data_IF_934834937299
#
_entry.id   IF_934834937299
#
_cell.length_a   1.000
_cell.length_b   1.000
_cell.length_c   1.000
_cell.angle_alpha   90.00
_cell.angle_beta   90.00
_cell.angle_gamma   90.00
#
_symmetry.space_group_name_H-M   'P 1'
#
loop_
_entity.id
_entity.type
_entity.pdbx_description
1 polymer ?
#
# COMPACT_ATOMS: atom_id res chain seq x y z
N UNK A 1 7.22 -1.43 24.69
CA UNK A 1 7.90 -0.83 23.12
C UNK A 1 8.00 -2.02 22.30
N UNK A 2 8.83 -3.17 22.64
CA UNK A 2 8.83 -4.25 21.76
C UNK A 2 8.29 -4.76 21.35
N UNK A 3 6.80 -5.33 21.43
CA UNK A 3 6.28 -5.71 20.57
C UNK A 3 4.79 -4.51 19.76
N UNK A 4 4.78 -3.35 20.02
CA UNK A 4 4.04 -2.44 19.31
C UNK A 4 4.45 -2.58 18.25
N UNK A 5 5.55 -2.26 17.48
CA UNK A 5 5.84 -2.39 16.01
C UNK A 5 5.52 -3.32 15.21
N UNK A 6 5.30 -4.66 15.70
CA UNK A 6 4.93 -5.22 15.08
C UNK A 6 3.36 -5.76 15.04
N UNK A 7 3.03 -5.66 16.45
CA UNK A 7 1.39 -5.45 16.23
C UNK A 7 1.12 -4.34 15.09
N UNK A 8 1.59 -2.97 15.11
CA UNK A 8 1.33 -2.15 14.29
C UNK A 8 1.74 -2.74 12.88
N UNK A 9 2.80 -2.80 12.61
CA UNK A 9 2.60 -3.88 11.10
C UNK A 9 1.58 -5.06 11.19
N UNK A 10 1.41 -5.76 11.58
CA UNK A 10 0.25 -7.08 11.58
C UNK A 10 -1.28 -6.00 11.25
N UNK A 11 -1.60 -4.86 12.10
CA UNK A 11 -2.52 -3.84 11.88
C UNK A 11 -2.58 -3.53 10.43
N UNK A 12 -1.53 -2.92 9.88
CA UNK A 12 -1.25 -2.52 8.51
C UNK A 12 -1.71 -3.72 7.51
N UNK A 13 -0.84 -4.92 7.54
CA UNK A 13 -0.77 -5.71 7.08
C UNK A 13 -2.57 -6.26 6.81
N UNK A 14 -2.89 -6.68 7.67
CA UNK A 14 -4.72 -6.88 8.37
C UNK A 14 -5.53 -6.29 7.46
N UNK A 15 -5.16 -4.67 7.44
CA UNK A 15 -5.97 -3.51 7.17
C UNK A 15 -6.06 -3.93 5.75
N UNK A 16 -4.69 -3.97 5.00
CA UNK A 16 -4.50 -3.74 3.81
C UNK A 16 -4.92 -4.89 3.10
N UNK A 17 -4.69 -6.34 3.10
CA UNK A 17 -5.82 -7.85 3.12
C UNK A 17 -7.17 -7.69 2.96
N UNK A 18 -7.33 -7.28 4.70
CA UNK A 18 -8.97 -6.68 4.41
C UNK A 18 -9.43 -5.81 3.55
N UNK A 19 -8.69 -5.42 3.18
CA UNK A 19 -9.26 -4.10 1.45
C UNK A 19 -8.88 -4.81 0.52
N UNK A 20 -7.86 -5.80 0.49
CA UNK A 20 -7.49 -6.77 -0.97
C UNK A 20 -8.96 -7.43 -0.84
N UNK A 21 -8.81 -8.27 0.63
CA UNK A 21 -10.03 -9.41 0.28
C UNK A 21 -11.73 -8.62 0.15
N UNK A 22 -11.99 -7.27 0.82
CA UNK A 22 -13.30 -6.91 0.59
C UNK A 22 -13.26 -6.77 -1.06
N UNK A 23 -12.38 -6.06 -1.79
CA UNK A 23 -12.32 -6.41 -3.83
C UNK A 23 -12.37 -7.23 -4.20
N UNK A 24 -11.61 -8.55 -3.42
CA UNK A 24 -11.88 -9.65 -4.20
C UNK A 24 -13.04 -10.27 -3.89
N UNK A 25 -14.05 -9.90 -3.18
CA UNK A 25 -15.23 -10.92 -2.93
C UNK A 25 -16.40 -9.93 -3.14
N UNK A 26 -16.20 -8.54 -3.65
CA UNK A 26 -17.11 -7.72 -4.36
C UNK A 26 -17.20 -8.03 -6.02
N UNK A 27 -16.03 -8.54 -6.16
CA UNK A 27 -15.76 -8.78 -7.68
C UNK A 27 -15.71 -9.95 -8.37
N UNK A 28 -16.03 -10.84 -7.39
CA UNK A 28 -16.33 -12.54 -7.90
C UNK A 28 -17.46 -12.64 -8.67
N UNK A 29 -18.23 -11.50 -8.91
CA UNK A 29 -19.54 -11.83 -9.95
C UNK A 29 -19.30 -11.33 -11.08
N UNK A 30 -17.97 -10.65 -11.42
CA UNK A 30 -17.73 -9.82 -12.61
C UNK A 30 -17.11 -10.83 -14.15
N UNK A 31 -17.97 -11.25 -14.76
CA UNK A 31 -16.67 -11.57 -16.03
C UNK A 31 -15.80 -11.64 -16.26
N UNK A 32 -15.83 -10.22 -16.41
CA UNK A 32 -14.57 -9.40 -17.17
C UNK A 32 -13.97 -9.57 -16.00
N UNK A 33 -13.47 -9.63 -15.11
CA UNK A 33 -12.23 -9.37 -14.10
C UNK A 33 -11.90 -10.58 -13.69
N UNK A 34 -11.41 -11.77 -14.58
CA UNK A 34 -11.12 -13.35 -14.24
C UNK A 34 -9.75 -13.42 -13.46
N UNK A 35 -8.92 -12.73 -13.35
CA UNK A 35 -7.93 -12.86 -13.05
C UNK A 35 -7.17 -12.57 -11.80
N UNK A 36 -8.18 -12.66 -10.35
CA UNK A 36 -7.42 -13.22 -8.87
C UNK A 36 -6.65 -11.84 -8.69
N UNK A 37 -5.46 -12.22 -7.97
CA UNK A 37 -4.61 -11.06 -7.56
C UNK A 37 -4.28 -9.70 -8.74
N UNK A 38 -4.07 -10.52 -10.19
CA UNK A 38 -3.68 -9.37 -10.95
C UNK A 38 -4.96 -8.26 -11.17
N UNK A 39 -5.92 -8.53 -10.92
CA UNK A 39 -7.09 -7.44 -10.57
C UNK A 39 -6.28 -6.05 -9.62
N UNK A 40 -6.30 -6.04 -8.80
CA UNK A 40 -5.54 -5.22 -8.04
C UNK A 40 -4.46 -4.20 -8.52
N UNK A 41 -4.26 -4.82 -9.55
CA UNK A 41 -3.15 -3.72 -10.42
C UNK A 41 -3.63 -3.56 -11.68
N UNK A 42 -5.09 -3.67 -11.78
CA UNK A 42 -5.78 -3.17 -13.23
C UNK A 42 -7.20 -2.27 -13.07
N UNK A 43 -6.29 -1.07 -13.46
CA UNK A 43 -7.54 0.06 -12.81
C UNK A 43 -8.79 0.07 -13.46
N UNK A 44 -8.68 -0.65 -15.25
CA UNK A 44 -9.95 -0.38 -16.06
C UNK A 44 -11.05 -1.08 -15.56
N UNK A 45 -10.58 -2.33 -14.73
CA UNK A 45 -11.39 -3.09 -14.25
C UNK A 45 -11.74 -2.55 -13.10
N UNK A 46 -11.79 -2.13 -12.18
CA UNK A 46 -11.88 -1.17 -10.79
C UNK A 46 -12.79 -0.28 -11.35
N UNK A 47 -12.81 0.76 -12.05
CA UNK A 47 -13.33 1.96 -12.41
C UNK A 47 -14.41 0.87 -13.52
N UNK A 48 -14.45 0.21 -14.01
CA UNK A 48 -16.11 -0.31 -14.93
C UNK A 48 -16.88 -1.00 -13.87
N UNK A 49 -16.55 -1.72 -12.97
CA UNK A 49 -17.08 -2.14 -11.64
C UNK A 49 -17.59 -1.12 -10.51
N UNK A 50 -16.63 0.16 -10.43
CA UNK A 50 -17.01 0.99 -9.83
C UNK A 50 -18.48 1.90 -10.59
N UNK A 51 -18.39 1.93 -11.63
CA UNK A 51 -19.65 2.21 -12.59
C UNK A 51 -20.89 1.42 -12.74
N UNK A 52 -20.59 0.59 -12.59
CA UNK A 52 -21.77 -0.88 -12.25
C UNK A 52 -22.37 -1.14 -11.05
N UNK A 53 -21.82 -0.47 -9.84
CA UNK A 53 -22.45 -0.53 -8.35
C UNK A 53 -23.44 0.19 -8.39
N UNK A 54 -24.43 -0.32 -7.33
CA UNK A 54 -25.41 0.62 -6.81
C UNK A 54 -24.76 1.70 -5.62
N UNK A 55 -25.45 2.84 -5.87
CA UNK A 55 -24.83 4.17 -5.42
C UNK A 55 -24.34 4.44 -4.07
N UNK A 56 -24.87 3.78 -3.58
CA UNK A 56 -24.37 3.07 -2.29
C UNK A 56 -23.19 2.67 -1.91
N UNK A 57 -22.45 1.59 -2.68
CA UNK A 57 -21.45 0.62 -2.79
C UNK A 57 -21.06 1.91 -3.22
N UNK A 58 -20.45 2.52 -4.08
CA UNK A 58 -20.27 4.02 -4.74
C UNK A 58 -19.65 4.99 -3.47
N UNK A 59 -20.85 5.85 -2.90
CA UNK A 59 -20.64 6.26 -2.17
C UNK A 59 -19.74 5.78 -0.54
N UNK A 60 -19.55 4.27 -0.72
CA UNK A 60 -18.62 3.80 0.48
C UNK A 60 -17.62 3.50 0.17
N UNK A 61 -17.29 3.19 -1.11
CA UNK A 61 -15.59 3.05 -1.64
C UNK A 61 -14.96 4.26 -1.71
N UNK A 62 -16.09 5.52 -2.27
CA UNK A 62 -15.55 7.13 -2.29
C UNK A 62 -15.14 7.64 -0.79
N UNK A 63 -15.88 7.12 0.49
CA UNK A 63 -15.56 7.22 1.87
C UNK A 63 -14.37 6.25 2.42
N UNK A 64 -14.11 5.28 1.73
CA UNK A 64 -13.14 4.62 2.19
C UNK A 64 -11.40 5.26 1.74
N UNK A 65 -11.71 5.66 0.15
CA UNK A 65 -10.29 5.92 -0.27
C UNK A 65 -9.93 7.50 0.48
N UNK A 66 -10.99 8.21 1.23
CA UNK A 66 -10.76 9.32 2.21
C UNK A 66 -10.00 9.22 3.56
N UNK A 67 -10.17 7.75 3.62
CA UNK A 67 -9.87 7.55 4.98
C UNK A 67 -8.36 6.52 5.21
N UNK A 68 -8.17 6.04 3.35
CA UNK A 68 -7.05 5.39 2.75
C UNK A 68 -5.90 6.79 3.36
N UNK A 69 -6.43 8.08 2.66
CA UNK A 69 -5.18 9.06 2.55
C UNK A 69 -4.83 9.10 4.49
N UNK A 70 -5.73 9.15 5.47
CA UNK A 70 -5.14 8.95 6.68
C UNK A 70 -4.39 8.13 6.90
N UNK A 71 -4.76 6.59 6.61
CA UNK A 71 -3.87 5.53 6.71
C UNK A 71 -3.15 5.51 6.21
N UNK A 72 -2.36 5.92 4.76
CA UNK A 72 -0.71 6.27 4.02
C UNK A 72 -0.30 7.47 5.07
N UNK A 73 -0.54 8.18 5.71
CA UNK A 73 0.02 8.89 6.47
C UNK A 73 0.53 7.84 7.82
N UNK A 74 -0.31 7.40 8.46
CA UNK A 74 0.07 6.66 9.67
C UNK A 74 1.29 5.56 9.24
N UNK A 75 0.82 4.63 8.29
CA UNK A 75 1.16 3.37 8.19
C UNK A 75 3.03 4.11 7.51
N UNK A 76 3.31 5.26 6.94
CA UNK A 76 4.28 5.26 6.27
C UNK A 76 5.00 6.29 7.36
N UNK A 77 4.38 6.89 8.18
CA UNK A 77 5.39 7.35 9.39
C UNK A 77 6.06 5.94 10.33
N UNK A 78 5.23 5.30 10.34
CA UNK A 78 5.63 4.06 11.15
C UNK A 78 6.75 3.42 10.60
N UNK A 79 6.56 3.02 9.25
CA UNK A 79 7.62 1.87 8.54
C UNK A 79 8.70 3.17 8.57
N UNK A 80 8.80 4.39 8.82
CA UNK A 80 9.90 5.70 8.51
C UNK A 80 10.41 5.27 9.95
N UNK A 81 9.56 5.72 11.42
CA UNK A 81 9.97 5.55 12.28
C UNK A 81 10.85 4.11 12.66
N UNK A 82 10.02 2.79 12.22
CA UNK A 82 10.71 1.68 12.50
C UNK A 82 11.96 1.78 11.99
N UNK A 83 12.03 1.80 10.76
CA UNK A 83 13.78 1.82 9.80
C UNK A 83 14.60 2.74 10.55
N UNK A 84 14.17 3.86 10.77
CA UNK A 84 14.95 4.47 11.78
C UNK A 84 15.56 3.95 12.85
N UNK A 85 14.41 3.71 14.11
CA UNK A 85 15.03 2.83 14.80
C UNK A 85 15.95 1.56 14.79
N UNK A 86 16.04 0.63 13.90
CA UNK A 86 16.92 -0.03 13.06
C UNK A 86 18.30 0.81 13.01
N UNK A 87 18.35 1.18 12.64
CA UNK A 87 19.45 2.46 11.72
C UNK A 87 20.00 2.47 13.25
N UNK A 88 19.72 2.99 14.61
CA UNK A 88 20.09 3.28 15.86
C UNK A 88 20.85 2.07 15.93
N UNK A 89 20.07 0.63 15.97
CA UNK A 89 20.66 -0.30 16.55
C UNK A 89 21.90 -0.91 15.85
N UNK A 90 22.02 -0.74 14.46
CA UNK A 90 22.79 -1.59 13.64
C UNK A 90 24.35 -1.07 13.48
N UNK A 91 25.42 -1.78 13.94
CA UNK A 91 26.42 -2.32 13.86
C UNK A 91 27.05 -1.90 12.49
N UNK A 92 26.53 -2.50 10.95
CA UNK A 92 26.61 -3.34 10.01
C UNK A 92 27.03 -2.05 9.62
N UNK A 93 27.52 -1.13 8.93
CA UNK A 93 27.48 0.31 7.95
C UNK A 93 26.91 -0.11 6.53
N UNK A 94 26.39 -1.52 5.81
CA UNK A 94 25.91 -1.43 4.92
C UNK A 94 23.97 -1.95 5.18
N UNK A 95 24.40 -2.40 6.30
CA UNK A 95 22.85 -2.35 6.58
C UNK A 95 22.22 -0.93 7.03
N UNK A 96 23.42 -0.56 7.74
CA UNK A 96 22.27 0.62 7.95
C UNK A 96 22.12 1.90 6.78
N UNK A 97 23.33 1.94 5.45
CA UNK A 97 22.49 2.40 4.47
C UNK A 97 21.42 1.84 3.94
N UNK A 98 21.40 0.43 3.98
CA UNK A 98 19.95 0.09 3.60
C UNK A 98 18.98 0.91 3.85
N UNK A 99 18.98 0.52 5.30
CA UNK A 99 17.86 1.16 5.85
C UNK A 99 17.53 2.60 6.03
N UNK A 100 18.79 3.96 5.65
CA UNK A 100 18.51 4.86 5.46
C UNK A 100 17.65 5.01 3.44
N UNK A 101 18.15 4.06 2.84
CA UNK A 101 17.10 3.86 1.72
C UNK A 101 15.63 3.58 2.15
N UNK A 102 15.64 3.13 2.84
CA UNK A 102 14.21 2.52 3.13
C UNK A 102 13.27 4.03 3.45
N UNK A 103 14.08 5.26 4.22
CA UNK A 103 13.62 6.00 4.42
C UNK A 103 13.22 6.75 3.35
N UNK A 104 13.86 6.85 2.30
CA UNK A 104 13.62 7.36 1.05
C UNK A 104 12.56 6.69 0.61
N UNK A 105 12.60 5.46 0.12
CA UNK A 105 11.40 4.86 -0.46
C UNK A 105 10.45 4.76 -0.23
N UNK A 106 9.96 4.88 1.20
CA UNK A 106 8.68 4.65 2.16
C UNK A 106 7.83 6.27 1.94
N UNK A 107 8.74 7.17 1.68
CA UNK A 107 8.12 8.26 1.03
C UNK A 107 7.89 8.44 -0.19
N UNK A 108 8.78 7.68 -1.01
CA UNK A 108 7.99 7.55 -2.61
C UNK A 108 6.76 6.38 -2.57
N UNK A 109 6.74 5.65 -1.70
CA UNK A 109 5.80 4.50 -1.83
C UNK A 109 4.36 5.60 -1.68
N UNK A 110 4.71 6.35 -0.26
CA UNK A 110 3.54 7.14 0.23
C UNK A 110 2.72 8.38 -0.70
N UNK A 111 4.12 8.88 -1.50
CA UNK A 111 3.47 9.99 -2.84
C UNK A 111 2.95 8.84 -3.64
N UNK A 112 3.33 7.77 -4.27
CA UNK A 112 2.91 6.62 -5.11
C UNK A 112 1.09 6.49 -4.95
N UNK A 113 1.72 6.06 -3.64
CA UNK A 113 -0.18 5.95 -3.04
C UNK A 113 -1.23 7.05 -2.81
N UNK A 114 -0.99 8.32 -2.67
CA UNK A 114 -1.16 9.13 -2.56
C UNK A 114 -1.58 9.62 -3.73
N UNK A 115 -0.91 9.82 -5.52
CA UNK A 115 -1.45 9.74 -6.48
C UNK A 115 -2.31 8.83 -6.94
N UNK A 116 -1.86 7.58 -6.98
CA UNK A 116 -3.07 6.69 -7.17
C UNK A 116 -4.46 7.16 -6.45
N UNK A 117 -4.72 7.06 -5.16
CA UNK A 117 -5.91 7.46 -4.59
C UNK A 117 -6.30 9.15 -5.35
N UNK A 118 -5.70 9.97 -5.36
CA UNK A 118 -6.45 11.09 -6.49
C UNK A 118 -6.95 10.99 -7.55
N UNK A 119 -6.14 10.26 -8.68
CA UNK A 119 -6.19 9.26 -9.91
C UNK A 119 -7.38 8.80 -9.42
N UNK A 120 -7.53 8.08 -8.59
CA UNK A 120 -9.24 7.28 -8.32
C UNK A 120 -10.22 8.04 -7.79
N UNK A 121 -9.96 8.97 -7.13
CA UNK A 121 -10.99 9.70 -6.92
C UNK A 121 -11.64 10.46 -8.15
N UNK A 122 -10.57 11.22 -9.22
CA UNK A 122 -10.95 11.50 -9.95
C UNK A 122 -11.72 10.84 -11.07
N UNK A 123 -11.32 10.05 -11.64
CA UNK A 123 -11.70 8.90 -12.23
C UNK A 123 -13.23 8.51 -11.97
N UNK A 124 -13.37 8.31 -10.58
CA UNK A 124 -14.95 7.86 -10.16
C UNK A 124 -15.65 9.17 -10.24
N UNK A 125 -15.49 9.89 -9.94
CA UNK A 125 -16.07 11.59 -10.12
C UNK A 125 -16.27 12.37 -11.60
N UNK A 126 -15.49 11.46 -12.45
CA UNK A 126 -15.60 11.87 -14.32
C UNK A 126 -15.01 10.68 -14.78
N UNK A 127 -16.74 10.37 -15.59
CA UNK A 127 -16.23 9.24 -16.59
C UNK A 127 -15.28 9.75 -17.57
N UNK A 128 -14.56 10.52 -18.06
CA UNK A 128 -13.83 10.67 -18.96
C UNK A 128 -11.95 9.92 -18.30
N UNK A 129 -11.81 9.15 -18.56
CA UNK A 129 -10.74 8.20 -18.66
C UNK A 129 -9.20 8.90 -18.38
N UNK A 130 -8.73 9.26 -17.97
CA UNK A 130 -7.30 10.31 -17.29
C UNK A 130 -6.11 9.52 -17.92
N UNK A 131 -5.14 9.95 -18.62
CA UNK A 131 -4.23 9.29 -19.37
C UNK A 131 -3.13 8.54 -19.05
N UNK A 132 -2.97 9.14 -17.32
CA UNK A 132 -2.50 8.44 -16.52
C UNK A 132 -2.69 7.08 -16.03
N UNK A 133 -1.75 5.93 -16.15
CA UNK A 133 -2.00 4.80 -15.69
C UNK A 133 -1.35 4.49 -14.06
N UNK A 134 -2.68 4.45 -13.13
CA UNK A 134 -2.85 4.77 -11.88
C UNK A 134 -1.82 2.90 -11.42
N UNK A 135 -1.89 2.13 -12.37
CA UNK A 135 -1.48 0.86 -12.41
C UNK A 135 0.44 0.97 -11.87
N UNK A 136 0.55 1.61 -12.78
CA UNK A 136 2.52 2.38 -12.54
C UNK A 136 2.50 2.38 -11.12
N UNK A 137 1.32 3.80 -10.63
CA UNK A 137 1.96 3.90 -9.46
C UNK A 137 1.65 2.77 -8.34
N UNK A 138 0.95 2.05 -8.38
CA UNK A 138 0.77 1.13 -7.52
C UNK A 138 1.96 0.04 -7.82
N UNK A 139 2.64 -0.52 -8.85
CA UNK A 139 3.55 -1.15 -8.78
C UNK A 139 4.70 -0.22 -8.00
N UNK A 140 4.91 1.03 -8.38
CA UNK A 140 6.08 2.07 -7.72
C UNK A 140 5.91 1.39 -6.37
N UNK A 141 4.47 1.57 -5.46
CA UNK A 141 4.39 1.65 -4.13
C UNK A 141 4.41 0.22 -3.30
N UNK A 142 4.10 -0.92 -4.29
CA UNK A 142 4.25 -1.97 -3.81
C UNK A 142 5.90 -2.68 -3.97
N UNK A 143 6.56 -2.16 -5.03
CA UNK A 143 7.75 -2.79 -4.88
C UNK A 143 8.43 -2.07 -3.97
N UNK A 144 8.45 -0.98 -3.58
CA UNK A 144 9.16 -0.10 -2.43
C UNK A 144 8.48 -0.86 -1.47
N UNK A 145 7.56 -1.02 -1.07
CA UNK A 145 6.93 -1.48 0.36
C UNK A 145 7.64 -2.78 0.63
N UNK A 146 7.76 -3.67 -0.67
CA UNK A 146 8.34 -5.20 -0.73
C UNK A 146 9.69 -5.20 0.07
N UNK A 147 10.22 -4.26 -0.91
CA UNK A 147 11.92 -3.76 -0.49
C UNK A 147 11.75 -3.42 1.31
N UNK A 148 11.45 -2.43 1.94
CA UNK A 148 11.33 -2.19 2.69
C UNK A 148 11.33 -3.36 3.66
N UNK A 149 10.04 -3.64 3.67
CA UNK A 149 10.14 -5.36 4.58
C UNK A 149 11.32 -6.36 4.23
N UNK A 150 11.92 -6.39 3.58
CA UNK A 150 13.14 -7.46 3.17
C UNK A 150 14.01 -6.51 3.61
N UNK A 151 14.26 -5.70 3.85
CA UNK A 151 15.66 -4.93 4.47
C UNK A 151 15.70 -4.78 6.33
N UNK A 152 13.96 -4.42 6.08
CA UNK A 152 14.05 -4.76 7.91
C UNK A 152 13.75 -6.19 7.95
N UNK A 153 13.29 -7.06 7.62
CA UNK A 153 13.66 -8.23 7.94
C UNK A 153 15.33 -8.92 7.64
N UNK A 154 15.91 -8.32 7.19
CA UNK A 154 17.55 -8.45 6.99
C UNK A 154 18.00 -7.85 8.10
N UNK A 155 17.99 -6.92 8.63
CA UNK A 155 18.26 -6.52 9.62
C UNK A 155 18.24 -6.68 11.04
N UNK A 156 17.10 -8.05 11.33
CA UNK A 156 16.84 -8.54 12.20
C UNK A 156 17.49 -10.02 12.29
N UNK A 157 18.10 -10.54 11.29
CA UNK A 157 18.91 -11.75 11.29
C UNK A 157 19.80 -11.76 12.17
N UNK A 158 20.50 -10.56 11.99
CA UNK A 158 21.99 -10.69 12.82
C UNK A 158 21.94 -10.96 14.09
N UNK A 159 20.20 -10.64 14.69
CA UNK A 159 20.18 -10.65 16.32
C UNK A 159 19.55 -11.78 16.67
N UNK A 160 18.99 -12.54 15.84
CA UNK A 160 18.65 -14.17 16.45
C UNK A 160 20.06 -14.86 16.71
N UNK A 161 20.96 -14.34 15.84
CA UNK A 161 22.34 -15.40 15.65
C UNK A 161 23.42 -14.80 16.84
N UNK A 162 22.97 -13.72 17.60
CA UNK A 162 24.50 -13.26 17.90
C UNK A 162 23.49 -13.11 19.77
#
# INVERSE_FOLDING_TARGET
>A
MKHLKYILLLIVVLFETYFIGIGSTLLKDIPQCDEGILMLFRYDCIISVFHGLQPIWQEQIVSMLHVDFIFILVYTFLLLLWSYLEMQQQRSVWLNELLRLNILLGILAAVADCIENMILLHDFSIPVRTIYQPDVFSFIKWGCIGWIVVVLLMSRVPRFFA
#
